data_IF_643950843793
#
_entry.id   IF_643950843793
#
_cell.length_a   1.000
_cell.length_b   1.000
_cell.length_c   1.000
_cell.angle_alpha   90.00
_cell.angle_beta   90.00
_cell.angle_gamma   90.00
#
_symmetry.space_group_name_H-M   'P 1'
#
loop_
_entity.id
_entity.type
_entity.pdbx_description
1 polymer ?
#
# COMPACT_ATOMS: atom_id res chain seq x y z
N UNK A 1 -34.41 -22.63 39.08
CA UNK A 1 -34.73 -21.98 38.16
C UNK A 1 -33.88 -20.73 38.36
N UNK A 2 -33.39 -19.77 38.83
CA UNK A 2 -32.36 -18.62 38.61
C UNK A 2 -30.96 -18.85 38.40
N UNK A 3 -30.47 -20.18 38.12
CA UNK A 3 -28.88 -20.12 37.58
C UNK A 3 -29.07 -20.31 36.25
N UNK A 4 -29.98 -20.31 35.33
CA UNK A 4 -30.00 -20.74 34.10
C UNK A 4 -30.07 -19.36 32.98
N UNK A 5 -30.78 -18.88 33.87
CA UNK A 5 -30.73 -17.22 33.36
C UNK A 5 -28.88 -16.76 33.14
N UNK A 6 -28.67 -17.11 34.31
CA UNK A 6 -27.29 -15.85 34.08
C UNK A 6 -26.44 -16.53 32.90
N UNK A 7 -26.35 -17.51 33.08
CA UNK A 7 -25.75 -18.16 31.71
C UNK A 7 -26.31 -17.55 30.14
N UNK A 8 -27.51 -17.58 30.28
CA UNK A 8 -27.70 -17.39 28.48
C UNK A 8 -27.13 -16.10 28.42
N UNK A 9 -27.27 -15.09 29.58
CA UNK A 9 -27.28 -13.14 29.34
C UNK A 9 -25.11 -13.35 29.18
N UNK A 10 -24.66 -14.43 29.58
CA UNK A 10 -23.06 -14.12 29.61
C UNK A 10 -22.97 -15.10 28.22
N UNK A 11 -23.76 -15.36 27.67
CA UNK A 11 -23.55 -16.24 26.03
C UNK A 11 -23.85 -15.23 24.86
N UNK A 12 -24.92 -14.19 25.53
CA UNK A 12 -25.16 -13.28 24.55
C UNK A 12 -24.60 -12.15 24.71
N UNK A 13 -23.88 -11.93 25.48
CA UNK A 13 -22.98 -10.76 25.65
C UNK A 13 -20.99 -11.04 24.69
N UNK A 14 -21.11 -12.51 24.40
CA UNK A 14 -19.59 -13.00 23.96
C UNK A 14 -20.02 -12.85 22.55
N UNK A 15 -21.38 -13.12 22.26
CA UNK A 15 -21.79 -12.93 20.51
C UNK A 15 -21.60 -12.01 19.83
N UNK A 16 -21.46 -10.29 20.98
CA UNK A 16 -20.98 -9.18 20.20
C UNK A 16 -20.04 -8.86 20.50
N UNK A 17 -18.53 -9.36 20.37
CA UNK A 17 -17.85 -9.38 20.12
C UNK A 17 -17.29 -9.71 18.70
N UNK A 18 -18.44 -10.28 17.53
CA UNK A 18 -17.97 -10.29 16.28
C UNK A 18 -17.49 -9.16 15.89
N UNK A 19 -16.52 -9.13 15.57
CA UNK A 19 -15.79 -7.97 14.54
C UNK A 19 -16.95 -6.52 14.13
N UNK A 20 -16.52 -5.54 14.57
CA UNK A 20 -17.26 -4.09 13.97
C UNK A 20 -16.25 -4.20 12.65
N UNK A 21 -17.45 -4.69 11.52
CA UNK A 21 -16.67 -4.57 10.15
C UNK A 21 -16.86 -3.01 10.36
N UNK A 22 -15.02 -2.89 9.49
CA UNK A 22 -14.59 -1.60 9.94
C UNK A 22 -16.01 -0.80 8.33
N UNK A 23 -16.43 -0.26 8.72
CA UNK A 23 -17.60 0.75 8.05
C UNK A 23 -16.66 2.32 7.65
N UNK A 24 -15.92 2.30 7.95
CA UNK A 24 -15.86 3.56 7.25
C UNK A 24 -15.75 3.82 5.80
N UNK A 25 -15.75 4.94 5.27
CA UNK A 25 -15.85 5.45 3.95
C UNK A 25 -15.46 6.93 4.08
N UNK A 26 -15.01 7.02 2.75
CA UNK A 26 -14.26 8.30 3.10
C UNK A 26 -12.58 8.93 2.46
N UNK A 27 -12.53 9.52 2.40
CA UNK A 27 -10.80 10.28 1.47
C UNK A 27 -10.07 10.32 2.65
N UNK A 28 -8.41 9.86 2.73
CA UNK A 28 -7.43 10.64 3.15
C UNK A 28 -7.05 11.42 2.58
N UNK A 29 -6.50 12.48 2.79
CA UNK A 29 -5.85 13.47 1.76
C UNK A 29 -4.38 13.80 2.64
N UNK A 30 -3.38 13.47 2.04
CA UNK A 30 -1.75 13.92 2.71
C UNK A 30 -0.90 14.85 1.90
N UNK A 31 0.20 15.36 2.48
CA UNK A 31 0.92 16.04 2.41
C UNK A 31 2.56 15.24 1.75
N UNK A 32 3.25 15.50 1.50
CA UNK A 32 4.41 15.37 1.61
C UNK A 32 5.47 16.03 1.32
N UNK A 33 6.23 15.82 2.17
CA UNK A 33 7.41 16.32 2.65
C UNK A 33 8.97 15.44 2.74
N UNK A 34 10.13 16.34 2.03
CA UNK A 34 11.45 15.97 2.31
C UNK A 34 11.36 16.63 3.68
N UNK A 35 12.55 15.12 4.40
CA UNK A 35 12.67 15.18 5.77
C UNK A 35 13.93 14.76 6.30
N UNK A 36 14.52 14.18 5.43
CA UNK A 36 15.62 13.54 5.73
C UNK A 36 17.09 14.63 5.86
N UNK A 37 18.09 14.49 6.33
CA UNK A 37 19.05 15.09 6.30
C UNK A 37 19.84 15.80 5.36
N UNK A 38 19.57 15.03 4.22
CA UNK A 38 19.49 15.66 2.54
C UNK A 38 17.95 16.05 1.74
N UNK A 39 18.26 16.56 1.86
CA UNK A 39 16.55 17.55 0.66
C UNK A 39 16.71 17.03 -0.54
N UNK A 40 15.36 16.82 -0.49
CA UNK A 40 14.92 15.66 -1.75
C UNK A 40 14.16 17.23 -2.34
N UNK A 41 13.76 17.52 -3.91
CA UNK A 41 12.74 18.11 -4.20
C UNK A 41 11.89 17.42 -4.48
N UNK A 42 10.70 17.63 -3.99
CA UNK A 42 9.16 16.87 -4.49
C UNK A 42 8.69 17.85 -5.76
N UNK A 43 8.23 16.69 -6.50
CA UNK A 43 7.59 17.66 -7.65
C UNK A 43 5.95 18.30 -7.24
N UNK A 44 5.78 19.15 -7.54
CA UNK A 44 4.16 19.49 -7.33
C UNK A 44 3.01 18.63 -7.13
N UNK A 45 3.14 17.54 -8.19
CA UNK A 45 1.99 16.88 -8.09
C UNK A 45 2.32 15.93 -7.67
N UNK A 46 3.89 15.27 -6.56
CA UNK A 46 4.06 14.65 -5.83
C UNK A 46 3.91 14.95 -4.27
N UNK A 47 3.73 16.50 -4.14
CA UNK A 47 3.18 17.15 -2.29
C UNK A 47 2.07 16.48 -2.26
N UNK A 48 1.40 16.31 -2.91
CA UNK A 48 0.30 15.60 -2.19
C UNK A 48 -0.38 14.58 -2.83
N UNK A 49 -1.31 13.80 -1.83
CA UNK A 49 -1.87 12.16 -2.27
C UNK A 49 -3.09 12.16 -1.55
N UNK A 50 -3.32 11.22 -2.05
CA UNK A 50 -5.07 11.05 -1.93
C UNK A 50 -5.24 9.31 -1.95
N UNK A 51 -5.92 8.57 -0.65
CA UNK A 51 -6.03 7.09 -0.65
C UNK A 51 -7.91 7.40 -0.59
N UNK A 52 -8.53 6.75 -1.44
CA UNK A 52 -10.35 6.66 -1.20
C UNK A 52 -10.46 5.58 -0.59
N UNK A 53 -11.12 5.08 0.50
CA UNK A 53 -11.31 4.00 1.36
C UNK A 53 -13.07 3.81 1.30
N UNK A 54 -13.27 2.27 1.49
CA UNK A 54 -14.67 1.81 1.48
C UNK A 54 -14.63 0.36 2.49
N UNK A 55 -14.93 0.72 3.68
CA UNK A 55 -14.36 -0.62 4.10
C UNK A 55 -12.90 -0.91 4.08
N UNK A 56 -13.01 -2.38 3.31
CA UNK A 56 -11.67 -2.98 3.22
C UNK A 56 -11.15 -2.84 1.63
N UNK A 57 -11.86 -2.00 0.53
CA UNK A 57 -11.59 -1.04 -0.18
C UNK A 57 -10.65 0.09 -0.26
N UNK A 58 -9.49 -0.07 -1.33
CA UNK A 58 -9.01 1.21 -1.39
C UNK A 58 -8.67 1.53 -2.66
N UNK A 59 -8.73 2.69 -3.21
CA UNK A 59 -8.52 3.54 -4.59
C UNK A 59 -7.19 4.68 -4.14
N UNK A 60 -6.06 4.35 -4.85
CA UNK A 60 -5.32 5.96 -5.49
C UNK A 60 -4.75 6.56 -6.48
N UNK A 61 -4.23 7.28 -7.21
CA UNK A 61 -3.74 7.31 -8.11
C UNK A 61 -2.54 8.28 -7.72
N UNK A 62 -2.06 8.03 -6.71
CA UNK A 62 -1.47 9.11 -6.11
C UNK A 62 0.31 8.15 -6.43
N UNK A 63 1.07 8.59 -6.88
CA UNK A 63 2.72 7.97 -7.30
C UNK A 63 2.97 8.06 -5.77
N UNK A 64 3.13 8.80 -4.86
CA UNK A 64 4.24 8.04 -4.17
C UNK A 64 3.58 6.73 -3.09
N UNK A 65 2.35 6.15 -3.11
CA UNK A 65 2.32 5.06 -2.62
C UNK A 65 2.24 3.62 -3.73
N UNK A 66 3.51 4.29 -5.17
CA UNK A 66 3.11 3.48 -5.86
C UNK A 66 4.44 2.68 -6.25
N UNK A 67 5.35 1.39 -6.14
CA UNK A 67 6.40 0.70 -6.16
C UNK A 67 6.76 1.10 -7.31
N UNK A 68 6.17 1.26 -8.30
CA UNK A 68 6.64 1.44 -9.88
C UNK A 68 6.35 2.38 -10.51
N UNK A 69 7.18 3.16 -11.30
CA UNK A 69 7.02 4.79 -12.17
C UNK A 69 6.34 4.57 -12.83
N UNK A 70 5.36 3.11 -13.27
CA UNK A 70 4.93 2.89 -15.01
C UNK A 70 3.70 3.00 -14.21
N UNK A 71 3.12 3.09 -12.76
CA UNK A 71 1.76 2.70 -12.02
C UNK A 71 0.98 4.18 -12.11
N UNK A 72 -0.22 3.78 -12.62
CA UNK A 72 -1.11 5.24 -12.90
C UNK A 72 -2.04 5.35 -11.27
N UNK A 73 -2.65 3.88 -11.17
CA UNK A 73 -3.49 3.53 -10.20
C UNK A 73 -3.15 2.37 -9.64
N UNK A 74 -3.63 2.56 -7.93
CA UNK A 74 -3.79 0.97 -7.55
C UNK A 74 -5.24 0.78 -7.09
N UNK A 75 -6.16 -0.59 -6.98
CA UNK A 75 -7.00 -0.81 -6.37
C UNK A 75 -7.17 -1.66 -5.34
N UNK A 76 -7.05 -1.76 -4.29
CA UNK A 76 -7.11 -3.21 -3.50
C UNK A 76 -8.61 -3.37 -3.22
N UNK A 77 -8.93 -4.70 -3.31
CA UNK A 77 -10.27 -5.49 -2.82
C UNK A 77 -10.09 -6.56 -2.68
N UNK A 78 -10.98 -6.91 -1.46
CA UNK A 78 -10.85 -8.81 -1.11
C UNK A 78 -8.74 -9.08 -1.18
N UNK A 79 -8.65 -8.28 -0.85
CA UNK A 79 -6.99 -8.60 -0.85
C UNK A 79 -6.28 -8.87 -1.73
N UNK A 80 -7.00 -8.37 -2.84
CA UNK A 80 -6.15 -8.44 -4.54
C UNK A 80 -5.84 -6.67 -4.26
N UNK A 81 -4.19 -6.43 -5.02
CA UNK A 81 -4.04 -5.01 -4.92
C UNK A 81 -3.67 -5.67 -6.72
N UNK A 82 -4.71 -4.72 -7.13
CA UNK A 82 -4.76 -4.80 -8.68
C UNK A 82 -3.88 -3.04 -9.39
N UNK A 83 -3.16 -3.12 -9.75
CA UNK A 83 -2.26 -1.74 -10.29
C UNK A 83 -3.02 -1.69 -12.29
N UNK A 84 -2.52 -0.37 -12.28
CA UNK A 84 -2.77 -0.56 -14.00
C UNK A 84 -1.58 0.51 -13.80
N UNK A 85 -0.71 -0.41 -14.82
CA UNK A 85 0.52 0.09 -15.39
C UNK A 85 0.45 0.64 -16.53
N UNK A 86 1.43 1.47 -17.16
CA UNK A 86 1.79 2.08 -18.51
C UNK A 86 2.88 2.21 -18.89
N UNK A 87 3.47 1.16 -19.84
CA UNK A 87 4.50 0.76 -20.13
C UNK A 87 4.97 1.31 -21.99
N UNK A 88 3.89 2.13 -22.50
CA UNK A 88 3.44 2.57 -23.47
C UNK A 88 4.68 3.68 -23.84
N UNK A 89 5.18 4.46 -22.99
CA UNK A 89 6.55 5.39 -23.15
C UNK A 89 7.63 4.61 -23.28
N UNK A 90 7.95 3.64 -22.61
CA UNK A 90 9.34 3.08 -22.24
C UNK A 90 9.08 2.34 -23.58
N UNK A 91 7.81 1.66 -24.57
CA UNK A 91 7.95 0.54 -25.47
C UNK A 91 8.16 1.19 -26.61
N UNK A 92 7.44 2.46 -26.73
CA UNK A 92 7.56 4.11 -27.70
C UNK A 92 9.37 4.07 -27.76
N UNK A 93 10.16 4.35 -26.61
CA UNK A 93 11.54 4.76 -26.27
C UNK A 93 12.27 3.39 -26.96
N UNK A 94 11.99 2.32 -26.59
CA UNK A 94 13.01 1.05 -27.18
C UNK A 94 12.61 1.18 -28.62
N UNK A 95 11.44 1.07 -29.05
CA UNK A 95 11.23 0.70 -30.51
C UNK A 95 11.89 2.16 -31.29
N UNK A 96 12.39 3.01 -31.00
CA UNK A 96 12.97 4.22 -31.33
C UNK A 96 14.37 3.80 -31.45
N UNK A 97 14.81 2.98 -30.38
CA UNK A 97 16.16 2.95 -30.67
C UNK A 97 16.66 1.69 -31.11
N UNK A 98 15.77 1.14 -32.11
CA UNK A 98 15.58 -0.59 -32.73
C UNK A 98 15.73 -1.55 -32.71
N UNK A 99 15.14 -1.47 -31.14
CA UNK A 99 15.14 -2.65 -30.15
C UNK A 99 13.94 -3.79 -31.45
N UNK A 100 14.44 -5.06 -31.37
CA UNK A 100 13.51 -5.41 -32.02
C UNK A 100 12.93 -6.72 -30.84
N UNK A 101 11.70 -5.86 -29.53
CA UNK A 101 10.86 -6.33 -28.96
C UNK A 101 10.01 -6.49 -29.84
N UNK A 102 9.07 -7.52 -29.35
CA UNK A 102 8.11 -7.72 -30.34
C UNK A 102 6.48 -7.43 -29.30
N UNK A 103 6.52 -6.69 -28.44
CA UNK A 103 5.50 -6.95 -28.28
C UNK A 103 4.04 -5.47 -28.94
N UNK A 104 3.29 -5.77 -29.08
CA UNK A 104 2.04 -5.55 -30.45
C UNK A 104 1.17 -4.67 -29.16
N UNK A 105 1.34 -4.78 -28.36
CA UNK A 105 0.45 -4.38 -27.40
C UNK A 105 0.61 -2.61 -27.00
N UNK A 106 -0.27 -1.86 -26.34
CA UNK A 106 -0.15 -0.33 -26.30
C UNK A 106 0.92 -0.36 -25.18
N UNK A 107 0.78 -1.26 -24.12
CA UNK A 107 1.94 -1.07 -22.84
C UNK A 107 0.72 -1.15 -22.11
N UNK A 108 -0.20 -0.76 -21.75
CA UNK A 108 -1.64 -0.62 -20.34
C UNK A 108 -1.44 -1.44 -20.07
N UNK A 109 -1.21 -2.17 -18.88
CA UNK A 109 -1.33 -3.40 -18.34
C UNK A 109 -1.92 -3.67 -16.76
N UNK A 110 -3.03 -4.27 -16.85
CA UNK A 110 -3.58 -5.21 -15.18
C UNK A 110 -2.95 -5.84 -14.60
N UNK A 111 -1.91 -5.38 -13.83
CA UNK A 111 -1.12 -6.39 -12.42
C UNK A 111 -1.94 -6.49 -11.41
N UNK A 112 -1.88 -8.05 -11.47
CA UNK A 112 -2.57 -8.10 -9.89
C UNK A 112 -1.99 -8.86 -8.59
N UNK A 113 -1.91 -9.24 -7.46
CA UNK A 113 -1.51 -9.25 -6.69
C UNK A 113 -2.47 -9.76 -5.90
N UNK A 114 -2.19 -11.14 -5.35
CA UNK A 114 -3.76 -11.44 -4.20
C UNK A 114 -3.07 -12.01 -2.99
N UNK A 115 -2.81 -11.45 -2.08
CA UNK A 115 -2.66 -11.57 -1.15
C UNK A 115 -2.98 -13.04 0.14
N UNK A 116 -2.52 -13.80 0.71
CA UNK A 116 -3.35 -14.90 1.26
C UNK A 116 -3.63 -14.20 2.53
N UNK A 117 -4.22 -14.28 3.31
CA UNK A 117 -4.76 -14.53 4.41
C UNK A 117 -4.04 -14.25 5.36
N UNK A 118 -3.49 -15.94 5.46
CA UNK A 118 -2.66 -16.20 6.52
C UNK A 118 -1.23 -15.75 6.71
N UNK A 119 -0.99 -14.87 5.04
CA UNK A 119 1.05 -14.07 5.23
C UNK A 119 0.33 -13.04 6.24
N UNK A 120 -0.58 -13.07 6.65
CA UNK A 120 -0.57 -11.17 7.90
C UNK A 120 -1.22 -11.92 9.26
N UNK A 121 -1.33 -13.24 9.40
CA UNK A 121 -1.74 -13.94 11.13
C UNK A 121 -0.57 -13.61 11.70
N UNK A 122 0.67 -13.55 11.52
CA UNK A 122 1.67 -14.34 11.92
C UNK A 122 3.23 -13.05 11.79
N UNK A 123 2.58 -11.82 11.80
CA UNK A 123 3.96 -10.37 12.24
C UNK A 123 3.94 -10.75 13.65
N UNK A 124 3.57 -11.49 14.24
CA UNK A 124 4.72 -11.96 15.65
C UNK A 124 6.01 -12.30 14.82
N UNK A 125 7.28 -11.63 15.47
CA UNK A 125 8.14 -12.20 14.89
C UNK A 125 8.61 -13.44 16.23
N UNK A 126 8.58 -14.75 15.44
CA UNK A 126 9.36 -15.54 15.76
C UNK A 126 11.20 -15.73 15.45
N UNK A 127 11.59 -15.27 14.61
CA UNK A 127 13.22 -15.01 14.55
C UNK A 127 13.46 -13.81 13.63
N UNK A 128 14.47 -12.93 13.96
CA UNK A 128 15.26 -12.09 13.65
C UNK A 128 16.04 -12.41 12.15
N UNK A 129 14.85 -12.73 11.33
CA UNK A 129 15.78 -13.35 10.06
C UNK A 129 15.87 -12.21 8.84
N UNK A 130 17.28 -12.18 8.36
CA UNK A 130 17.32 -10.80 7.00
C UNK A 130 15.98 -10.87 6.38
N UNK A 131 15.40 -9.63 5.65
CA UNK A 131 14.21 -9.25 4.91
C UNK A 131 13.19 -9.74 5.61
N UNK A 132 12.64 -10.28 6.77
CA UNK A 132 11.94 -10.03 7.29
C UNK A 132 11.64 -9.01 8.20
N UNK A 133 10.46 -8.92 8.35
CA UNK A 133 9.73 -7.25 9.29
C UNK A 133 8.74 -7.59 10.40
N UNK A 134 8.61 -6.72 11.95
CA UNK A 134 7.66 -7.03 12.54
C UNK A 134 7.39 -6.04 13.06
N UNK A 135 6.15 -5.89 13.49
CA UNK A 135 5.28 -4.43 13.76
C UNK A 135 5.21 -4.46 15.19
N UNK A 136 5.67 -3.48 15.96
CA UNK A 136 5.51 -2.89 17.44
C UNK A 136 4.52 -2.52 17.48
N UNK A 137 3.55 -2.35 18.32
CA UNK A 137 2.38 -1.41 18.60
C UNK A 137 2.58 -0.88 20.25
N UNK A 138 3.03 0.19 20.62
CA UNK A 138 3.32 1.36 21.41
C UNK A 138 1.96 1.80 21.87
N UNK A 139 1.92 2.46 23.35
CA UNK A 139 1.02 2.54 23.66
C UNK A 139 0.62 4.55 23.56
N UNK A 140 1.58 5.19 22.67
CA UNK A 140 1.84 6.44 22.33
C UNK A 140 0.46 6.83 21.39
N UNK A 141 -0.28 7.68 21.67
CA UNK A 141 -1.46 8.41 20.68
C UNK A 141 -0.99 9.92 20.56
N UNK A 142 -1.68 10.38 19.43
CA UNK A 142 -1.51 11.18 18.92
C UNK A 142 -2.77 11.94 18.10
N UNK A 143 -3.07 13.50 18.19
CA UNK A 143 -4.31 13.63 16.95
C UNK A 143 -3.86 14.07 15.64
N UNK A 144 -3.98 13.37 14.75
CA UNK A 144 -3.49 13.58 13.26
C UNK A 144 -4.86 13.57 12.30
N UNK A 145 -5.18 14.91 11.67
CA UNK A 145 -6.24 15.22 10.56
C UNK A 145 -7.42 14.95 11.52
N UNK A 146 -7.88 15.32 12.73
CA UNK A 146 -9.02 15.21 13.73
C UNK A 146 -9.16 13.34 14.04
N UNK A 147 -8.39 12.57 13.30
CA UNK A 147 -8.42 10.90 13.90
C UNK A 147 -7.21 10.83 15.05
N UNK A 148 -7.56 10.22 16.00
CA UNK A 148 -6.85 9.23 17.07
C UNK A 148 -5.86 8.01 15.98
N UNK A 149 -4.20 8.37 16.36
CA UNK A 149 -3.31 7.77 15.33
C UNK A 149 -2.74 7.15 16.88
N UNK A 150 -2.38 5.85 16.70
CA UNK A 150 -1.48 5.10 17.73
C UNK A 150 0.15 5.32 16.92
N UNK A 151 1.02 5.15 17.61
CA UNK A 151 2.49 4.81 17.08
C UNK A 151 2.79 3.50 16.98
N UNK A 152 3.37 3.17 15.64
CA UNK A 152 3.98 1.72 15.33
C UNK A 152 5.34 2.16 14.92
N UNK A 153 5.71 0.91 15.23
CA UNK A 153 7.40 0.82 14.50
C UNK A 153 7.55 -0.22 14.06
N UNK A 154 7.76 0.00 12.76
CA UNK A 154 8.00 -1.65 11.51
C UNK A 154 9.48 -1.39 11.84
N UNK A 155 10.16 -2.54 12.29
CA UNK A 155 11.32 -3.07 12.28
C UNK A 155 11.88 -3.95 11.26
N UNK A 156 13.19 -3.49 10.48
CA UNK A 156 13.15 -4.38 9.38
C UNK A 156 14.68 -4.95 9.47
N UNK A 157 15.03 -6.07 9.73
CA UNK A 157 16.63 -6.32 9.43
C UNK A 157 17.57 -6.64 8.48
N UNK A 158 18.49 -6.09 8.33
CA UNK A 158 19.00 -6.24 6.75
C UNK A 158 19.77 -7.57 7.12
N UNK A 159 20.74 -7.52 5.98
CA UNK A 159 21.81 -9.08 6.10
C UNK A 159 22.81 -9.41 7.18
N UNK A 160 22.87 -7.91 7.69
CA UNK A 160 23.67 -7.86 8.42
C UNK A 160 23.33 -8.35 9.92
N UNK A 161 22.21 -8.14 10.32
CA UNK A 161 21.35 -8.41 11.03
C UNK A 161 21.20 -6.67 12.08
N UNK A 162 21.14 -6.02 10.96
CA UNK A 162 20.77 -4.30 12.14
C UNK A 162 19.43 -3.57 11.54
N UNK A 163 18.73 -3.72 12.77
CA UNK A 163 18.07 -2.78 12.96
C UNK A 163 17.11 -1.70 11.80
N UNK A 164 16.38 -1.75 11.39
CA UNK A 164 16.08 -0.48 10.02
C UNK A 164 14.22 -0.26 11.01
N UNK A 165 14.78 0.92 11.66
CA UNK A 165 12.90 0.57 12.11
C UNK A 165 12.18 2.12 11.66
N UNK A 166 11.14 2.00 11.03
CA UNK A 166 10.29 3.21 10.62
C UNK A 166 9.13 3.16 11.50
N UNK A 167 8.69 4.09 11.90
CA UNK A 167 7.62 5.10 12.65
C UNK A 167 7.10 5.52 12.07
N UNK A 168 5.36 4.89 12.17
CA UNK A 168 4.32 4.90 11.88
C UNK A 168 3.44 4.94 12.76
N UNK A 169 2.41 6.39 12.39
CA UNK A 169 0.87 6.52 13.09
C UNK A 169 0.04 6.29 12.42
N UNK A 170 -0.88 5.36 12.55
CA UNK A 170 -2.18 4.82 12.20
C UNK A 170 -3.18 4.78 13.18
N UNK A 171 -4.27 4.71 11.93
CA UNK A 171 -5.67 4.61 13.17
C UNK A 171 -6.04 3.49 12.62
N UNK A 172 -6.58 2.54 13.86
CA UNK A 172 -7.93 1.48 13.05
C UNK A 172 -9.04 1.66 13.07
N UNK A 173 -9.14 3.04 13.33
CA UNK A 173 -10.89 3.32 13.04
C UNK A 173 -10.97 3.81 11.65
N UNK A 174 -10.29 4.13 10.87
CA UNK A 174 -10.12 4.19 9.32
C UNK A 174 -9.12 3.21 8.57
N UNK A 175 -9.70 2.87 7.27
CA UNK A 175 -8.84 2.07 7.07
C UNK A 175 -9.29 0.31 6.90
N UNK A 176 -8.74 -0.14 6.21
CA UNK A 176 -8.73 -2.03 6.07
C UNK A 176 -8.74 -2.62 7.29
N UNK A 177 -9.03 -3.71 7.62
CA UNK A 177 -8.63 -4.90 8.47
C UNK A 177 -7.37 -5.18 8.09
N UNK A 178 -6.86 -5.28 7.29
CA UNK A 178 -5.73 -5.75 6.64
C UNK A 178 -5.19 -4.77 5.62
N UNK A 179 -4.34 -4.01 5.34
CA UNK A 179 -3.86 -2.84 4.51
C UNK A 179 -2.93 -3.32 3.68
N UNK A 180 -3.20 -4.03 2.82
CA UNK A 180 -2.02 -4.80 1.72
C UNK A 180 -1.07 -3.46 0.82
N UNK A 181 -1.88 -2.27 0.67
CA UNK A 181 -1.11 -1.43 0.33
C UNK A 181 0.07 -0.83 1.34
N UNK A 182 0.25 -1.41 2.38
CA UNK A 182 1.10 -1.00 3.59
C UNK A 182 1.19 -2.10 4.40
N UNK A 183 1.90 -3.22 3.89
CA UNK A 183 2.70 -4.43 4.26
C UNK A 183 1.44 -5.45 5.02
N UNK A 184 0.14 -4.97 5.26
CA UNK A 184 -0.82 -5.69 6.07
C UNK A 184 -1.10 -5.34 7.64
N UNK A 185 -0.39 -4.41 7.48
CA UNK A 185 -0.92 -3.38 8.79
C UNK A 185 -2.47 -3.31 9.14
N UNK A 186 -3.18 -3.21 10.46
CA UNK A 186 -4.62 -3.16 10.62
C UNK A 186 -4.79 -1.48 10.41
N UNK A 187 -5.78 -0.86 9.70
CA UNK A 187 -5.87 0.23 9.97
C UNK A 187 -4.95 1.12 9.03
N UNK A 188 -5.07 2.72 8.72
CA UNK A 188 -4.63 3.41 8.26
C UNK A 188 -3.59 3.99 8.98
N UNK A 189 -2.31 4.14 8.11
CA UNK A 189 -1.25 5.50 8.19
C UNK A 189 -1.53 6.51 8.17
N UNK A 190 -1.44 7.54 8.97
CA UNK A 190 -1.55 8.84 8.98
C UNK A 190 -0.48 9.78 8.86
N UNK A 191 0.36 9.13 9.20
CA UNK A 191 1.91 9.62 9.42
C UNK A 191 2.78 8.28 9.26
N UNK A 192 3.75 8.78 7.80
CA UNK A 192 4.55 7.47 7.73
C UNK A 192 6.44 8.50 7.15
N UNK A 193 7.27 7.74 7.85
CA UNK A 193 8.30 8.65 6.82
C UNK A 193 9.23 7.34 6.35
N UNK A 194 9.51 7.38 5.06
CA UNK A 194 10.31 6.60 4.49
C UNK A 194 11.56 6.53 4.07
N UNK A 195 12.97 5.82 4.35
CA UNK A 195 13.96 6.09 4.26
C UNK A 195 14.12 6.33 2.72
N UNK A 196 14.52 7.26 1.79
CA UNK A 196 14.74 7.09 0.35
C UNK A 196 16.73 7.18 0.55
N UNK A 197 17.25 6.61 1.30
CA UNK A 197 18.68 6.29 1.07
C UNK A 197 19.68 8.08 0.99
N UNK A 198 20.98 7.39 1.76
CA UNK A 198 21.79 8.72 1.42
C UNK A 198 21.13 9.78 2.30
N UNK A 199 20.71 9.36 3.21
CA UNK A 199 20.28 10.78 4.35
C UNK A 199 18.73 11.42 3.78
N UNK A 200 18.44 10.62 2.97
CA UNK A 200 17.18 11.32 2.54
C UNK A 200 16.14 10.48 2.88
N UNK A 201 14.71 11.06 3.21
CA UNK A 201 14.02 10.61 3.82
C UNK A 201 12.16 11.33 3.19
N UNK A 202 11.18 10.38 3.11
CA UNK A 202 9.94 11.13 2.49
C UNK A 202 9.29 11.35 3.35
N UNK A 203 8.35 12.25 4.13
CA UNK A 203 7.31 11.75 5.67
C UNK A 203 6.17 12.25 4.87
N UNK A 204 5.04 11.66 4.58
CA UNK A 204 3.93 11.43 4.72
C UNK A 204 2.64 11.87 5.82
N UNK A 205 2.00 13.11 6.00
CA UNK A 205 1.17 13.17 6.98
C UNK A 205 -0.12 13.70 6.16
N UNK A 206 -1.37 12.90 6.99
CA UNK A 206 -2.43 13.08 6.28
C UNK A 206 -3.08 14.78 7.02
N UNK A 207 -3.56 15.14 6.00
CA UNK A 207 -3.81 16.37 6.43
C UNK A 207 -5.51 16.47 6.85
N UNK A 208 -6.06 15.71 5.80
CA UNK A 208 -7.80 15.86 5.89
C UNK A 208 -8.09 14.09 5.90
N UNK A 209 -9.25 14.00 6.59
CA UNK A 209 -10.13 13.20 6.66
C UNK A 209 -11.23 13.33 6.48
N UNK A 210 -12.25 13.29 5.02
CA UNK A 210 -13.34 13.46 4.62
C UNK A 210 -13.91 11.90 4.63
N UNK A 211 -15.31 12.20 5.48
CA UNK A 211 -16.31 11.24 5.57
C UNK A 211 -17.29 11.13 4.88
N UNK A 212 -17.81 9.65 4.37
CA UNK A 212 -18.79 9.44 3.68
C UNK A 212 -19.35 10.41 2.38
N UNK A 213 -17.79 10.84 1.06
CA UNK A 213 -17.74 11.41 -0.03
C UNK A 213 -17.47 10.37 -1.25
N UNK A 214 -17.06 9.38 -0.78
CA UNK A 214 -17.02 7.79 -2.02
C UNK A 214 -18.05 7.11 -2.62
N UNK A 215 -18.07 6.92 -3.51
CA UNK A 215 -19.19 6.21 -4.27
C UNK A 215 -18.44 4.55 -4.64
N UNK A 216 -18.97 3.76 -5.19
CA UNK A 216 -18.86 2.32 -6.34
C UNK A 216 -17.94 2.82 -7.16
N UNK A 217 -18.48 3.76 -8.11
CA UNK A 217 -17.86 4.32 -9.42
C UNK A 217 -16.30 5.07 -8.78
N UNK A 218 -16.05 5.36 -7.96
CA UNK A 218 -14.67 5.55 -7.26
C UNK A 218 -13.70 4.56 -7.25
N UNK A 219 -14.12 3.00 -7.38
CA UNK A 219 -13.26 1.97 -7.13
C UNK A 219 -13.04 0.81 -8.39
N UNK A 220 -13.35 1.82 -9.68
CA UNK A 220 -13.72 0.94 -10.63
C UNK A 220 -11.90 1.20 -11.42
N UNK A 221 -11.26 0.43 -12.18
CA UNK A 221 -10.17 0.57 -13.03
C UNK A 221 -10.48 1.60 -13.96
N UNK A 222 -9.75 2.43 -14.78
CA UNK A 222 -9.64 3.00 -15.67
C UNK A 222 -9.53 1.98 -17.13
N UNK A 223 -10.49 2.65 -18.40
CA UNK A 223 -10.60 1.52 -19.46
C UNK A 223 -9.44 1.66 -20.29
N UNK A 224 -9.04 0.85 -21.22
CA UNK A 224 -8.20 0.40 -22.10
C UNK A 224 -6.93 -0.07 -21.70
N UNK A 225 -7.00 -0.74 -20.10
CA UNK A 225 -5.70 -1.83 -19.86
C UNK A 225 -6.10 -3.30 -20.00
N UNK A 226 -5.47 -3.88 -20.27
CA UNK A 226 -5.45 -5.61 -20.87
C UNK A 226 -4.52 -6.25 -19.40
N UNK A 227 -5.34 -7.67 -19.36
CA UNK A 227 -4.84 -8.24 -17.99
C UNK A 227 -3.97 -9.52 -19.14
N UNK A 228 -3.06 -9.54 -19.05
CA UNK A 228 -2.27 -10.46 -19.53
C UNK A 228 -2.49 -11.49 -18.53
N UNK A 229 -1.87 -13.03 -18.64
CA UNK A 229 -1.43 -14.15 -17.83
C UNK A 229 -0.28 -14.11 -17.12
N UNK A 230 -0.21 -14.84 -16.22
CA UNK A 230 1.28 -14.61 -15.90
C UNK A 230 2.32 -15.11 -16.24
N UNK A 231 2.05 -16.34 -17.38
CA UNK A 231 3.42 -16.35 -17.80
C UNK A 231 3.12 -15.29 -19.17
N UNK A 232 2.58 -14.50 -19.89
CA UNK A 232 2.91 -13.32 -20.79
C UNK A 232 3.46 -12.48 -19.60
N UNK A 233 3.02 -11.83 -18.54
CA UNK A 233 3.37 -10.80 -17.80
C UNK A 233 5.39 -11.22 -16.90
N UNK A 234 5.36 -12.84 -16.82
CA UNK A 234 6.57 -12.99 -16.78
C UNK A 234 7.91 -13.21 -17.77
N UNK A 235 7.04 -13.21 -19.04
CA UNK A 235 8.13 -13.41 -20.37
C UNK A 235 8.31 -11.32 -20.58
N UNK A 236 6.91 -11.00 -20.70
CA UNK A 236 7.26 -9.59 -21.08
C UNK A 236 8.50 -9.12 -19.90
N UNK A 237 8.04 -9.34 -18.73
CA UNK A 237 9.32 -8.58 -17.71
C UNK A 237 10.57 -8.79 -18.05
N UNK A 238 10.56 -10.17 -18.90
CA UNK A 238 12.20 -10.64 -18.65
C UNK A 238 12.80 -10.24 -19.91
N UNK A 239 12.08 -10.13 -21.16
CA UNK A 239 12.13 -9.17 -22.16
C UNK A 239 12.37 -7.93 -22.45
N UNK A 240 11.69 -7.16 -21.47
CA UNK A 240 12.17 -5.92 -21.40
C UNK A 240 13.06 -5.41 -20.51
N UNK A 241 13.22 -6.62 -19.25
CA UNK A 241 14.61 -6.20 -18.56
C UNK A 241 16.05 -6.55 -19.46
N UNK A 242 15.96 -7.57 -20.70
CA UNK A 242 16.85 -7.56 -21.44
C UNK A 242 17.45 -6.84 -22.87
N UNK A 243 16.04 -6.00 -23.06
CA UNK A 243 16.55 -5.19 -23.64
C UNK A 243 16.87 -4.06 -23.54
N UNK A 244 16.54 -3.79 -21.92
CA UNK A 244 17.20 -2.32 -21.23
C UNK A 244 18.62 -2.37 -20.58
N UNK A 245 19.31 -3.53 -20.42
CA UNK A 245 20.61 -4.20 -20.14
C UNK A 245 21.14 -4.14 -21.69
N UNK A 246 20.58 -4.57 -22.91
CA UNK A 246 21.27 -4.30 -24.19
C UNK A 246 21.57 -2.76 -24.20
N UNK A 247 20.61 -1.84 -24.07
CA UNK A 247 20.64 -0.16 -24.77
C UNK A 247 22.17 0.27 -23.32
N UNK A 248 22.04 -0.58 -22.44
CA UNK A 248 22.95 0.02 -21.21
C UNK A 248 24.27 -0.19 -21.16
N UNK A 249 24.78 -1.31 -22.19
CA UNK A 249 25.73 -1.77 -22.39
C UNK A 249 26.56 -1.14 -23.37
N UNK A 250 26.07 -0.45 -24.39
CA UNK A 250 26.85 -0.30 -25.59
C UNK A 250 27.22 1.69 -24.67
#
# INVERSE_FOLDING_TARGET
MKKIFAMAAALLLSASMMSAQNTFKGIVKYKVESTGQVAMTIPEEAATAEIKVSGDDMYTKSSIFMSSPFSECILVQNLTMTRCENYGMLLSYLRSQGSEFDYQGDGKLIIKNTAKPDAFDSLEIVDKEPGHFYLEYTSETKQIAGVTAKKMVRHMYDEEGADHPTEMWISDEIGPRVNILFDGIKGMPLQCTVDAGEGKAITYTATEVVKGKVKEADFLLPDGYETLSEEDMETLGTELQEEIELLQGE
#
